data_IF_469979857872
#
_entry.id   IF_469979857872
#
_cell.length_a   1.000
_cell.length_b   1.000
_cell.length_c   1.000
_cell.angle_alpha   90.00
_cell.angle_beta   90.00
_cell.angle_gamma   90.00
#
_symmetry.space_group_name_H-M   'P 1'
#
loop_
_entity.id
_entity.type
_entity.pdbx_description
1 polymer ?
#
# COMPACT_ATOMS: atom_id res chain seq x y z
N UNK A 1 -1.07 1.41 -13.84
CA UNK A 1 0.10 0.61 -14.37
C UNK A 1 1.50 1.33 -14.44
N UNK A 2 3.03 1.57 -14.35
CA UNK A 2 3.63 2.20 -14.75
C UNK A 2 4.33 3.30 -13.54
N UNK A 3 4.42 2.83 -12.68
CA UNK A 3 4.81 4.02 -11.48
C UNK A 3 5.66 3.11 -10.87
N UNK A 4 6.70 3.82 -9.80
CA UNK A 4 7.52 3.54 -9.05
C UNK A 4 6.73 2.21 -7.94
N UNK A 5 6.13 3.02 -7.18
CA UNK A 5 5.06 2.13 -6.24
C UNK A 5 4.77 1.06 -6.70
N UNK A 6 4.06 1.03 -7.32
CA UNK A 6 3.52 -0.64 -8.56
C UNK A 6 4.77 -1.30 -8.67
N UNK A 7 5.74 -1.19 -9.08
CA UNK A 7 6.75 -2.08 -9.62
C UNK A 7 7.95 -2.24 -8.03
N UNK A 8 7.41 -1.44 -6.96
CA UNK A 8 7.99 -1.88 -5.72
C UNK A 8 6.96 -2.82 -5.01
N UNK A 9 5.10 -2.93 -5.53
CA UNK A 9 4.10 -3.78 -4.97
C UNK A 9 4.32 -5.21 -5.23
N UNK A 10 4.69 -4.86 -6.75
CA UNK A 10 5.28 -6.33 -7.50
C UNK A 10 6.68 -6.84 -7.40
N UNK A 11 7.62 -6.36 -6.69
CA UNK A 11 8.65 -7.15 -6.15
C UNK A 11 8.54 -7.15 -4.72
N UNK A 12 7.51 -6.46 -4.00
CA UNK A 12 6.89 -7.37 -2.76
C UNK A 12 6.05 -8.83 -2.69
N UNK A 13 5.88 -8.97 -3.92
CA UNK A 13 4.87 -10.11 -3.92
C UNK A 13 3.06 -9.56 -4.05
N UNK A 14 3.06 -8.40 -4.37
CA UNK A 14 2.07 -7.89 -3.87
C UNK A 14 1.38 -7.53 -5.68
N UNK A 15 0.03 -7.73 -5.61
CA UNK A 15 -1.07 -6.96 -6.79
C UNK A 15 -1.50 -5.75 -6.63
N UNK A 16 -1.47 -4.81 -7.25
CA UNK A 16 -1.86 -3.29 -7.24
C UNK A 16 -3.33 -3.49 -7.94
N UNK A 17 -4.28 -3.04 -6.89
CA UNK A 17 -6.11 -3.04 -7.62
C UNK A 17 -5.54 -1.87 -8.77
N UNK A 18 -5.21 -1.13 -8.66
CA UNK A 18 -5.13 -0.06 -9.87
C UNK A 18 -4.56 -0.30 -10.76
N UNK A 19 -3.97 -1.72 -11.15
CA UNK A 19 -2.52 -2.04 -11.96
C UNK A 19 -2.89 -1.63 -13.71
N UNK A 20 -4.25 -1.95 -13.90
CA UNK A 20 -4.74 -1.25 -15.45
C UNK A 20 -5.40 0.48 -15.48
N UNK A 21 -5.20 0.92 -14.50
CA UNK A 21 -5.42 2.37 -14.43
C UNK A 21 -4.43 3.15 -14.72
N UNK A 22 -4.69 4.52 -15.43
CA UNK A 22 -3.84 5.67 -15.33
C UNK A 22 -2.67 5.90 -13.97
N UNK A 23 -1.74 6.34 -13.93
CA UNK A 23 -0.50 6.66 -12.84
C UNK A 23 -1.28 6.76 -11.39
N UNK A 24 -1.90 7.56 -11.14
CA UNK A 24 -2.42 7.87 -10.16
C UNK A 24 -3.99 7.79 -10.22
N UNK A 25 -4.65 7.02 -9.97
CA UNK A 25 -6.40 7.14 -10.02
C UNK A 25 -6.28 7.93 -8.72
N UNK A 26 -7.68 8.59 -9.05
CA UNK A 26 -8.07 9.01 -7.52
C UNK A 26 -9.51 8.04 -7.17
N UNK A 27 -9.46 7.54 -6.07
CA UNK A 27 -10.55 7.03 -5.37
C UNK A 27 -11.32 7.28 -4.28
N UNK A 28 -12.49 7.02 -4.26
CA UNK A 28 -13.68 7.12 -3.34
C UNK A 28 -13.28 6.01 -2.21
N UNK A 29 -14.02 6.14 -1.12
CA UNK A 29 -14.63 4.87 -0.12
C UNK A 29 -15.55 4.12 -0.71
N UNK A 30 -16.32 4.18 -1.48
CA UNK A 30 -17.15 3.48 -2.02
C UNK A 30 -16.69 2.58 -3.21
N UNK A 31 -15.76 3.70 -4.17
CA UNK A 31 -14.89 2.53 -5.33
C UNK A 31 -14.05 1.61 -4.29
N UNK A 32 -13.02 2.30 -3.14
CA UNK A 32 -12.26 1.03 -2.32
C UNK A 32 -13.09 0.04 -1.76
N UNK A 33 -14.10 -0.01 -1.34
CA UNK A 33 -15.58 -1.18 -1.19
C UNK A 33 -16.02 -2.10 -1.72
N UNK A 34 -16.11 -1.45 -3.31
CA UNK A 34 -16.22 -2.14 -3.97
C UNK A 34 -14.80 -2.94 -4.65
N UNK A 35 -13.74 -2.16 -4.83
CA UNK A 35 -13.12 -3.32 -4.88
C UNK A 35 -12.79 -4.45 -3.68
N UNK A 36 -12.07 -5.87 -4.25
CA UNK A 36 -12.23 -6.78 -3.16
C UNK A 36 -10.58 -6.55 -2.69
N UNK A 37 -10.15 -5.94 -1.72
CA UNK A 37 -9.40 -5.71 -1.54
C UNK A 37 -9.03 -6.47 -0.54
N UNK A 38 -7.90 -6.94 -0.39
CA UNK A 38 -7.27 -8.27 0.87
C UNK A 38 -6.60 -7.06 1.66
N UNK A 39 -6.17 -6.08 1.54
CA UNK A 39 -5.23 -4.73 2.63
C UNK A 39 -5.13 -3.42 1.90
N UNK A 40 -5.10 -2.78 2.47
CA UNK A 40 -5.21 -1.34 2.06
C UNK A 40 -3.52 -0.56 2.93
N UNK A 41 -2.47 0.00 2.02
CA UNK A 41 -1.38 0.39 3.06
C UNK A 41 -1.26 1.67 2.93
N UNK A 42 -1.05 2.11 4.19
CA UNK A 42 -1.44 3.72 4.27
C UNK A 42 0.20 3.74 4.48
N UNK A 43 1.20 4.41 3.61
CA UNK A 43 2.28 4.46 3.80
C UNK A 43 2.85 6.09 4.24
N UNK A 44 4.02 6.05 5.03
CA UNK A 44 4.54 7.26 5.78
C UNK A 44 4.92 8.30 5.23
N UNK A 45 5.26 8.38 3.74
CA UNK A 45 6.06 9.27 2.80
C UNK A 45 5.09 9.16 1.28
N UNK A 46 4.79 10.42 0.46
CA UNK A 46 5.14 11.50 0.60
C UNK A 46 4.05 11.70 1.63
N UNK A 47 3.26 11.56 1.85
CA UNK A 47 2.39 12.19 2.94
C UNK A 47 2.08 11.49 4.41
N UNK A 48 2.25 11.57 5.32
CA UNK A 48 2.68 10.88 6.64
C UNK A 48 1.14 10.26 7.38
N UNK A 49 0.45 8.86 6.64
CA UNK A 49 -0.44 8.87 7.07
C UNK A 49 -0.15 8.67 8.76
N UNK A 50 -1.59 8.56 9.62
CA UNK A 50 -1.68 8.37 10.98
C UNK A 50 -2.96 7.39 11.51
N UNK A 51 -2.71 7.32 12.48
CA UNK A 51 -3.22 6.15 13.26
C UNK A 51 -4.85 6.73 13.20
N UNK A 52 -5.12 7.90 13.34
CA UNK A 52 -6.38 8.60 13.30
C UNK A 52 -7.27 8.62 11.32
N UNK A 53 -5.98 8.22 10.66
CA UNK A 53 -6.39 8.31 9.18
C UNK A 53 -6.80 6.70 8.93
N UNK A 54 -5.84 5.71 9.74
CA UNK A 54 -6.30 4.52 9.24
C UNK A 54 -7.81 3.68 10.08
N UNK A 55 -7.68 4.43 11.59
CA UNK A 55 -8.72 4.46 12.50
C UNK A 55 -10.55 4.66 11.41
N UNK A 56 -10.29 5.84 10.58
CA UNK A 56 -11.58 6.09 9.67
C UNK A 56 -11.24 5.25 8.82
N UNK A 57 -10.28 5.09 8.43
CA UNK A 57 -10.83 4.08 7.18
C UNK A 57 -11.47 2.54 7.24
N UNK A 58 -10.63 2.14 8.36
CA UNK A 58 -10.65 0.64 9.46
C UNK A 58 -12.64 0.52 9.63
N UNK A 59 -12.88 2.00 9.84
CA UNK A 59 -14.83 1.72 9.84
C UNK A 59 -15.24 1.81 8.71
N UNK A 60 -14.60 2.11 7.53
CA UNK A 60 -15.79 2.57 6.76
C UNK A 60 -15.32 0.85 5.49
N UNK A 61 -13.95 0.45 5.56
CA UNK A 61 -13.57 -0.91 4.73
C UNK A 61 -13.68 -2.20 5.94
N UNK A 62 -14.87 -2.23 6.21
CA UNK A 62 -14.73 -3.71 6.63
C UNK A 62 -14.38 -5.23 6.39
N UNK A 63 -13.53 -6.10 6.57
CA UNK A 63 -12.85 -6.69 5.70
C UNK A 63 -11.35 -6.82 5.32
N UNK A 64 -10.77 -5.71 5.09
CA UNK A 64 -9.73 -4.90 4.68
C UNK A 64 -9.06 -4.39 5.64
N UNK A 65 -7.56 -5.39 5.30
CA UNK A 65 -6.31 -5.13 6.31
C UNK A 65 -5.89 -3.56 6.15
N UNK A 66 -6.40 -2.71 7.07
CA UNK A 66 -5.60 -1.12 6.84
C UNK A 66 -4.30 -1.34 8.07
N UNK A 67 -3.10 -1.06 7.06
CA UNK A 67 -1.86 -1.14 7.85
C UNK A 67 -0.88 0.31 7.24
N UNK A 68 -0.27 1.27 8.13
CA UNK A 68 0.23 1.70 8.15
C UNK A 68 1.79 1.23 8.05
N UNK A 69 2.40 1.30 6.81
CA UNK A 69 3.51 0.97 6.11
C UNK A 69 4.63 2.54 6.20
N UNK A 70 5.93 1.73 6.30
CA UNK A 70 7.02 2.68 5.88
C UNK A 70 7.20 2.62 4.24
N UNK A 71 6.92 4.51 4.20
CA UNK A 71 6.67 4.53 2.39
C UNK A 71 8.22 4.34 1.95
N UNK A 72 9.47 4.52 2.62
CA UNK A 72 10.61 4.93 1.74
C UNK A 72 10.79 3.74 0.77
N UNK A 73 10.41 2.49 1.00
CA UNK A 73 10.91 1.57 -0.34
C UNK A 73 9.60 1.74 -1.47
N UNK A 74 8.91 2.27 -1.25
CA UNK A 74 7.87 2.55 -2.25
C UNK A 74 7.96 3.61 -3.00
N UNK A 75 9.08 4.72 -2.11
CA UNK A 75 8.50 6.11 -2.81
C UNK A 75 9.83 6.47 -2.84
N UNK A 76 11.29 6.37 -2.65
CA UNK A 76 12.34 6.47 -2.97
C UNK A 76 13.32 5.12 -3.49
N UNK A 77 14.50 5.68 -4.71
CA UNK A 77 14.82 4.69 -5.43
C UNK A 77 16.10 5.64 -4.82
N UNK A 78 17.61 4.58 -5.05
CA UNK A 78 18.68 4.95 -4.44
C UNK A 78 19.41 3.81 -3.49
N UNK A 79 20.01 4.16 -2.38
CA UNK A 79 21.06 3.34 -1.56
C UNK A 79 19.60 3.16 -0.62
N UNK A 80 18.69 3.63 -0.50
CA UNK A 80 17.37 3.47 0.82
C UNK A 80 16.59 1.74 0.40
N UNK A 81 16.94 1.13 -1.04
CA UNK A 81 16.66 0.23 -1.70
C UNK A 81 16.77 -1.11 -0.62
N UNK A 82 18.35 -0.70 -0.50
CA UNK A 82 19.28 -1.75 -0.23
C UNK A 82 18.67 -2.53 1.27
N UNK A 83 17.66 -2.00 1.74
CA UNK A 83 16.71 -2.65 3.09
C UNK A 83 15.27 -2.75 2.43
N UNK A 84 14.95 -3.00 1.26
CA UNK A 84 13.45 -2.64 0.77
C UNK A 84 13.28 -4.65 0.89
N UNK A 85 14.24 -5.23 0.16
CA UNK A 85 13.77 -7.32 0.28
C UNK A 85 13.63 -7.62 1.71
N UNK A 86 14.22 -7.21 2.52
CA UNK A 86 14.19 -7.76 4.30
C UNK A 86 12.61 -6.69 4.63
N UNK A 87 12.62 -5.61 3.72
CA UNK A 87 11.37 -4.55 4.27
C UNK A 87 10.08 -5.87 3.93
N UNK A 88 9.97 -6.39 2.62
CA UNK A 88 8.98 -6.68 1.88
C UNK A 88 8.76 -7.88 2.65
N UNK A 89 9.51 -8.73 3.08
CA UNK A 89 9.59 -9.99 3.94
C UNK A 89 8.94 -9.76 5.17
N UNK A 90 9.37 -8.72 5.57
CA UNK A 90 8.07 -8.39 6.70
C UNK A 90 6.98 -7.80 6.71
N UNK A 91 6.64 -7.19 5.66
CA UNK A 91 5.05 -6.72 4.97
C UNK A 91 4.67 -7.70 5.09
N UNK A 92 4.44 -9.24 4.18
CA UNK A 92 4.05 -10.07 3.47
C UNK A 92 3.92 -11.15 4.92
N UNK A 93 4.62 -11.23 5.67
CA UNK A 93 4.51 -12.00 7.18
C UNK A 93 3.62 -11.28 8.12
N UNK A 94 3.18 -9.89 7.83
CA UNK A 94 2.19 -9.03 8.51
C UNK A 94 0.89 -9.64 7.42
N UNK A 95 0.64 -9.53 6.42
CA UNK A 95 -0.46 -9.72 5.52
C UNK A 95 -0.97 -10.71 5.31
N UNK A 96 0.17 -12.00 5.80
CA UNK A 96 -0.56 -13.29 5.96
C UNK A 96 -1.49 -13.25 7.00
N UNK A 97 -2.58 -14.28 6.92
CA UNK A 97 -3.42 -15.01 7.72
C UNK A 97 -3.28 -14.99 9.12
#
# INVERSE_FOLDING_TARGET
GGTFIHAMLEAAGLANAFADQARYPEATLATLAELNLDALLLSSEPFPFAETHAAALRAELPGVQVLLVDGEPFSWYGSRLLAAPTYFASLRARLAP
#
